data_IF_644401883019
#
_entry.id   IF_644401883019
#
_cell.length_a   1.000
_cell.length_b   1.000
_cell.length_c   1.000
_cell.angle_alpha   90.00
_cell.angle_beta   90.00
_cell.angle_gamma   90.00
#
_symmetry.space_group_name_H-M   'P 1'
#
loop_
_entity.id
_entity.type
_entity.pdbx_description
1 polymer ?
#
# COMPACT_ATOMS: atom_id res chain seq x y z
N UNK A 1 -1.46 -42.83 12.10
CA UNK A 1 -0.91 -41.95 11.12
C UNK A 1 -2.31 -40.53 10.94
N UNK A 2 -3.45 -40.58 11.67
CA UNK A 2 -4.24 -39.54 11.48
C UNK A 2 -3.71 -38.23 12.54
N UNK A 3 -2.87 -39.01 13.80
CA UNK A 3 -2.44 -37.64 15.25
C UNK A 3 -1.21 -37.25 14.14
N UNK A 4 -0.54 -37.84 13.97
CA UNK A 4 0.71 -37.45 13.06
C UNK A 4 -0.01 -35.75 11.93
N UNK A 5 -0.95 -36.03 11.19
CA UNK A 5 -1.38 -35.23 10.13
C UNK A 5 -1.70 -34.13 11.00
N UNK A 6 -2.84 -34.48 12.58
CA UNK A 6 -3.27 -33.38 12.70
C UNK A 6 -2.39 -32.71 13.81
N UNK A 7 -0.98 -33.30 14.45
CA UNK A 7 -0.30 -32.45 14.73
C UNK A 7 0.98 -31.88 13.47
N UNK A 8 1.21 -32.13 12.35
CA UNK A 8 1.49 -31.21 11.33
C UNK A 8 0.86 -30.13 10.99
N UNK A 9 -1.04 -30.34 10.62
CA UNK A 9 -1.53 -29.13 10.30
C UNK A 9 -1.54 -28.25 11.36
N UNK A 10 -1.54 -28.59 12.40
CA UNK A 10 -1.66 -27.24 13.78
C UNK A 10 -0.57 -26.70 13.44
N UNK A 11 1.17 -27.50 13.46
CA UNK A 11 2.44 -26.69 13.26
C UNK A 11 2.31 -25.51 11.98
N UNK A 12 1.77 -25.91 10.89
CA UNK A 12 1.76 -25.09 9.69
C UNK A 12 0.97 -24.20 9.71
N UNK A 13 -0.41 -24.37 10.44
CA UNK A 13 -1.08 -23.46 10.63
C UNK A 13 -0.42 -21.90 11.39
N UNK A 14 0.49 -22.29 12.79
CA UNK A 14 0.33 -21.82 13.74
C UNK A 14 2.09 -20.63 12.83
N UNK A 15 2.64 -21.40 12.48
CA UNK A 15 3.88 -20.93 11.25
C UNK A 15 3.53 -19.98 10.54
N UNK A 16 2.65 -19.73 9.53
CA UNK A 16 1.77 -19.01 8.69
C UNK A 16 0.88 -18.31 9.42
N UNK A 17 0.40 -18.30 10.39
CA UNK A 17 -0.42 -17.17 11.02
C UNK A 17 0.57 -15.97 11.31
N UNK A 18 1.73 -16.38 12.56
CA UNK A 18 3.08 -15.91 12.45
C UNK A 18 3.68 -15.27 11.55
N UNK A 19 4.35 -15.94 10.21
CA UNK A 19 4.25 -15.47 9.17
C UNK A 19 3.89 -14.15 8.49
N UNK A 20 2.57 -14.72 8.22
CA UNK A 20 1.51 -13.58 7.52
C UNK A 20 1.46 -12.61 8.76
N UNK A 21 1.66 -12.20 10.06
CA UNK A 21 1.32 -11.19 10.98
C UNK A 21 2.61 -10.48 10.86
N UNK A 22 3.93 -11.02 10.61
CA UNK A 22 5.08 -10.46 10.43
C UNK A 22 5.73 -9.69 9.38
N UNK A 23 4.98 -10.35 8.29
CA UNK A 23 5.21 -9.33 6.86
C UNK A 23 3.97 -7.99 6.90
N UNK A 24 3.03 -8.13 7.57
CA UNK A 24 2.34 -7.13 7.53
C UNK A 24 2.53 -6.09 8.70
N UNK A 25 3.37 -6.48 9.38
CA UNK A 25 3.45 -5.27 10.55
C UNK A 25 4.71 -5.03 9.67
N UNK A 26 5.96 -5.63 9.16
CA UNK A 26 6.69 -4.81 8.12
C UNK A 26 6.41 -3.84 7.32
N UNK A 27 4.93 -4.52 6.16
CA UNK A 27 4.79 -3.76 5.40
C UNK A 27 3.78 -2.13 5.91
N UNK A 28 3.06 -2.04 7.18
CA UNK A 28 2.73 -1.08 8.22
C UNK A 28 4.14 0.49 8.26
N UNK A 29 5.00 -0.87 9.19
CA UNK A 29 6.66 0.33 9.21
C UNK A 29 7.04 0.94 8.33
N UNK A 30 7.50 0.37 7.13
CA UNK A 30 7.73 0.67 5.97
C UNK A 30 7.12 1.62 5.41
N UNK A 31 5.49 1.54 5.75
CA UNK A 31 4.51 2.55 5.11
C UNK A 31 4.61 3.43 5.97
N UNK A 32 4.20 3.61 7.06
CA UNK A 32 4.48 4.83 8.38
C UNK A 32 6.04 5.56 7.96
N UNK A 33 7.14 4.80 8.28
CA UNK A 33 8.01 5.65 8.17
C UNK A 33 8.36 6.44 7.11
N UNK A 34 8.13 5.53 5.76
CA UNK A 34 8.30 6.57 4.40
C UNK A 34 7.06 7.62 4.58
N UNK A 35 5.85 7.89 5.08
CA UNK A 35 4.84 8.58 5.14
C UNK A 35 5.70 9.75 5.89
N UNK A 36 5.61 9.44 7.13
CA UNK A 36 6.78 10.42 8.31
C UNK A 36 7.86 11.01 7.57
N UNK A 37 8.43 10.42 7.34
CA UNK A 37 9.84 10.92 6.29
C UNK A 37 8.79 11.83 5.34
N UNK A 38 8.32 11.48 4.36
CA UNK A 38 7.93 12.36 3.04
C UNK A 38 7.07 13.63 3.48
N UNK A 39 6.40 13.90 4.36
CA UNK A 39 5.64 14.59 5.35
C UNK A 39 7.02 15.50 5.79
N UNK A 40 7.93 15.12 6.75
CA UNK A 40 8.96 16.14 7.18
C UNK A 40 9.84 16.69 6.00
N UNK A 41 10.04 16.07 4.93
CA UNK A 41 10.35 16.26 3.80
C UNK A 41 9.57 17.20 3.13
N UNK A 42 8.30 17.30 3.13
CA UNK A 42 7.43 18.14 2.35
C UNK A 42 7.42 19.40 2.97
N UNK A 43 7.61 19.55 3.95
CA UNK A 43 7.81 20.66 4.59
C UNK A 43 8.93 21.61 3.84
N UNK A 44 9.73 20.86 3.66
CA UNK A 44 11.07 21.65 3.58
C UNK A 44 11.00 21.68 1.85
N UNK A 45 10.00 21.53 1.11
CA UNK A 45 10.08 22.05 -0.20
C UNK A 45 10.34 21.14 -1.09
N UNK A 46 11.08 20.40 -0.99
CA UNK A 46 11.87 19.25 -1.77
C UNK A 46 10.59 18.48 -3.13
N UNK A 47 11.27 18.57 -4.36
CA UNK A 47 10.14 17.69 -5.33
C UNK A 47 10.60 15.92 -5.33
N UNK A 48 11.64 15.70 -4.60
CA UNK A 48 11.96 14.62 -4.77
C UNK A 48 11.20 13.25 -3.83
N UNK A 49 10.04 14.33 -3.17
CA UNK A 49 9.35 13.15 -2.30
C UNK A 49 8.09 12.42 -2.89
N UNK A 50 7.45 12.79 -4.10
CA UNK A 50 6.33 11.77 -4.56
C UNK A 50 7.38 10.76 -5.28
N UNK A 51 8.23 10.39 -5.40
CA UNK A 51 8.57 9.18 -6.10
C UNK A 51 9.13 8.04 -4.46
N UNK A 52 9.62 8.92 -4.29
CA UNK A 52 10.17 7.89 -2.64
C UNK A 52 8.72 7.58 -1.74
N UNK A 53 7.70 8.53 -1.68
CA UNK A 53 6.42 8.20 -0.97
C UNK A 53 6.39 6.80 -1.99
N UNK A 54 5.84 6.82 -3.36
CA UNK A 54 5.33 5.86 -3.88
C UNK A 54 6.33 4.85 -4.24
N UNK A 55 7.57 4.74 -3.61
CA UNK A 55 8.41 3.20 -3.53
C UNK A 55 8.30 2.93 -2.44
N UNK A 56 7.62 3.60 -1.37
CA UNK A 56 7.37 3.08 -0.43
C UNK A 56 5.94 2.55 0.15
N UNK A 57 5.28 3.37 -0.97
CA UNK A 57 3.70 2.13 -0.83
C UNK A 57 3.47 1.01 -1.59
N UNK A 58 4.52 0.96 -2.00
CA UNK A 58 4.62 -0.15 -3.39
C UNK A 58 5.50 -1.31 -2.72
N UNK A 59 6.63 -1.14 -2.27
CA UNK A 59 6.92 -1.99 -0.68
C UNK A 59 6.12 -2.30 0.31
N UNK A 60 5.61 -1.52 0.64
CA UNK A 60 4.37 -1.97 1.91
C UNK A 60 3.50 -3.08 1.19
N UNK A 61 3.31 -2.62 -0.24
CA UNK A 61 2.16 -3.65 -0.77
C UNK A 61 2.56 -4.67 -1.56
N UNK A 62 3.69 -4.94 -1.79
CA UNK A 62 4.14 -6.44 -2.22
C UNK A 62 4.75 -7.11 -0.62
N UNK A 63 4.31 -6.61 0.39
CA UNK A 63 4.66 -7.19 1.86
C UNK A 63 3.57 -7.95 2.44
N UNK A 64 2.66 -6.39 1.95
CA UNK A 64 0.82 -6.88 2.19
C UNK A 64 0.82 -8.24 1.61
N UNK A 65 0.91 -8.36 -0.06
CA UNK A 65 0.34 -9.38 -1.04
C UNK A 65 0.89 -10.74 -0.41
N UNK A 66 2.57 -10.69 0.01
CA UNK A 66 3.38 -11.63 0.82
C UNK A 66 2.46 -12.39 1.73
N UNK A 67 1.64 -11.91 2.46
CA UNK A 67 1.09 -11.95 3.62
C UNK A 67 0.29 -12.61 3.37
N UNK A 68 -0.66 -12.09 2.35
CA UNK A 68 -2.56 -13.02 1.78
C UNK A 68 -2.12 -14.16 0.76
N UNK A 69 -1.07 -13.98 0.13
CA UNK A 69 -0.49 -15.07 -0.45
C UNK A 69 -0.23 -16.61 0.42
N UNK A 70 0.58 -16.07 1.74
CA UNK A 70 1.07 -17.43 2.72
C UNK A 70 -0.62 -17.90 3.33
N UNK A 71 -1.36 -16.80 3.57
CA UNK A 71 -2.14 -17.51 4.15
C UNK A 71 -3.61 -18.35 3.31
N UNK A 72 -3.24 -18.09 1.70
CA UNK A 72 -4.32 -18.86 0.91
C UNK A 72 -3.61 -20.26 0.57
N UNK A 73 -2.37 -20.18 0.90
CA UNK A 73 -1.89 -21.81 0.71
C UNK A 73 -2.38 -22.86 1.86
N UNK A 74 -2.81 -21.96 3.24
CA UNK A 74 -2.52 -23.13 4.31
C UNK A 74 -4.32 -22.90 4.41
N UNK A 75 -5.33 -22.40 4.64
CA UNK A 75 -6.64 -22.58 4.74
C UNK A 75 -7.23 -22.87 3.63
N UNK A 76 -7.51 -23.46 3.73
CA UNK A 76 -8.53 -24.81 2.23
C UNK A 76 -10.15 -24.64 3.08
N UNK A 77 -10.71 -23.43 3.87
CA UNK A 77 -12.14 -22.83 4.38
C UNK A 77 -11.82 -21.05 4.18
N UNK A 78 -12.49 -20.87 2.71
CA UNK A 78 -12.52 -19.96 2.06
C UNK A 78 -13.44 -18.70 2.27
N UNK A 79 -14.49 -19.52 2.88
CA UNK A 79 -15.80 -18.44 1.94
C UNK A 79 -15.99 -17.23 2.68
N UNK A 80 -15.85 -17.06 4.12
CA UNK A 80 -16.10 -16.43 5.09
C UNK A 80 -14.94 -15.33 5.41
N UNK A 81 -14.21 -16.28 5.27
CA UNK A 81 -12.69 -14.77 5.56
C UNK A 81 -12.36 -14.77 4.02
N UNK A 82 -12.70 -14.98 3.02
CA UNK A 82 -12.23 -14.40 2.10
C UNK A 82 -13.40 -13.09 1.50
N UNK A 83 -14.30 -12.76 1.51
CA UNK A 83 -15.49 -12.13 1.56
C UNK A 83 -14.52 -10.73 2.68
N UNK A 84 -14.16 -10.90 3.72
CA UNK A 84 -13.92 -9.97 4.65
C UNK A 84 -12.47 -9.34 4.15
N UNK A 85 -11.79 -9.97 4.14
CA UNK A 85 -10.26 -9.84 3.47
C UNK A 85 -10.72 -9.09 1.87
N UNK A 86 -11.56 -9.69 0.62
CA UNK A 86 -12.15 -8.71 -0.12
C UNK A 86 -12.53 -7.66 -0.21
N UNK A 87 -13.12 -7.49 0.62
CA UNK A 87 -14.10 -6.30 1.78
C UNK A 87 -13.14 -5.06 1.76
N UNK A 88 -11.78 -5.51 2.73
CA UNK A 88 -10.82 -5.22 3.05
C UNK A 88 -10.25 -4.67 1.99
N UNK A 89 -9.51 -5.09 1.05
CA UNK A 89 -8.57 -5.01 -0.03
C UNK A 89 -9.53 -4.43 -1.27
N UNK A 90 -10.50 -4.17 -2.05
CA UNK A 90 -11.49 -3.07 -2.13
C UNK A 90 -11.69 -1.52 -1.48
N UNK A 91 -11.57 -1.66 -0.44
CA UNK A 91 -11.75 -0.19 0.43
C UNK A 91 -10.66 0.44 0.31
N UNK A 92 -9.16 -0.38 0.39
CA UNK A 92 -7.62 0.18 0.48
C UNK A 92 -7.68 0.69 -1.22
N UNK A 93 -8.42 0.00 -2.33
CA UNK A 93 -7.83 0.46 -3.61
C UNK A 93 -8.70 1.01 -4.10
N UNK A 94 -10.55 1.31 -4.12
CA UNK A 94 -11.14 2.50 -3.47
C UNK A 94 -10.03 3.70 -4.00
N UNK A 95 -10.42 3.74 -2.08
CA UNK A 95 -9.54 4.73 -1.51
C UNK A 95 -7.85 5.37 -2.06
N UNK A 96 -7.41 4.36 -2.34
CA UNK A 96 -6.10 4.54 -3.04
C UNK A 96 -5.95 5.51 -4.54
N UNK A 97 -7.34 4.76 -5.65
CA UNK A 97 -7.61 5.38 -7.07
C UNK A 97 -8.27 6.57 -6.58
N UNK A 98 -9.18 7.20 -5.54
CA UNK A 98 -9.42 8.42 -5.28
C UNK A 98 -8.41 9.45 -5.20
N UNK A 99 -7.03 8.90 -4.32
CA UNK A 99 -6.12 9.74 -3.81
C UNK A 99 -5.29 9.83 -4.59
N UNK A 100 -4.98 8.88 -5.82
CA UNK A 100 -4.24 9.08 -6.67
C UNK A 100 -4.57 9.92 -7.83
N UNK A 101 -5.77 10.02 -8.19
CA UNK A 101 -6.74 11.03 -9.19
C UNK A 101 -6.71 12.09 -8.43
N UNK A 102 -6.98 12.29 -7.69
CA UNK A 102 -6.46 13.76 -6.54
C UNK A 102 -5.01 14.61 -7.03
N UNK A 103 -4.54 13.86 -6.77
CA UNK A 103 -3.21 14.55 -6.98
C UNK A 103 -2.72 14.26 -8.21
N UNK A 104 -2.78 13.78 -9.46
CA UNK A 104 -3.15 13.96 -10.63
C UNK A 104 -3.39 15.65 -11.10
N UNK A 105 -4.83 15.37 -10.60
CA UNK A 105 -5.64 16.66 -10.77
C UNK A 105 -4.96 18.11 -10.39
N UNK A 106 -3.96 17.85 -9.64
CA UNK A 106 -3.16 19.34 -8.95
C UNK A 106 -2.13 19.83 -9.92
N UNK A 107 -1.45 18.06 -10.42
CA UNK A 107 -0.31 18.65 -11.51
C UNK A 107 -1.05 19.26 -12.70
N UNK A 108 -2.03 18.80 -13.04
CA UNK A 108 -2.67 19.34 -14.33
C UNK A 108 -3.01 21.38 -14.22
N UNK A 109 -3.78 21.35 -13.18
CA UNK A 109 -3.92 22.74 -12.82
C UNK A 109 -1.95 24.29 -12.62
N UNK A 110 -1.27 23.20 -12.73
CA UNK A 110 0.28 24.22 -11.98
C UNK A 110 0.80 24.11 -13.59
N UNK A 111 0.53 23.38 -14.75
CA UNK A 111 0.85 23.49 -16.19
C UNK A 111 -0.04 24.32 -16.36
N UNK A 112 -1.30 24.77 -16.58
CA UNK A 112 -1.55 26.24 -17.20
C UNK A 112 -1.75 27.37 -16.63
N UNK A 113 -1.22 27.70 -15.34
CA UNK A 113 -0.67 28.26 -14.60
C UNK A 113 0.74 29.64 -15.18
N UNK A 114 1.72 28.38 -15.86
CA UNK A 114 2.91 28.98 -16.69
C UNK A 114 2.97 29.09 -18.07
N UNK A 115 1.41 29.15 -18.37
CA UNK A 115 1.18 29.17 -19.63
C UNK A 115 0.55 30.72 -20.14
N UNK A 116 0.77 31.38 -19.01
CA UNK A 116 0.61 33.49 -19.75
C UNK A 116 1.13 33.42 -20.81
N UNK A 117 0.46 33.66 -21.79
CA UNK A 117 2.07 34.37 -22.99
C UNK A 117 2.07 35.62 -22.24
N UNK A 118 3.51 36.02 -22.67
CA UNK A 118 3.97 37.15 -21.90
C UNK A 118 3.55 38.23 -23.49
N UNK A 119 1.79 38.84 -22.63
CA UNK A 119 1.94 40.30 -23.19
C UNK A 119 2.80 41.64 -23.42
N UNK A 120 3.67 41.29 -24.28
CA UNK A 120 4.19 43.01 -24.54
C UNK A 120 3.22 44.18 -24.33
N UNK A 121 3.39 44.57 -23.41
CA UNK A 121 2.60 46.00 -22.74
C UNK A 121 2.65 46.74 -24.04
N UNK A 122 1.29 47.91 -23.97
CA UNK A 122 1.17 48.63 -25.22
C UNK A 122 1.79 50.10 -24.79
N UNK A 123 3.08 50.12 -26.12
CA UNK A 123 3.52 50.73 -26.53
C UNK A 123 2.86 52.07 -27.72
#
# INVERSE_FOLDING_TARGET
MEDIYQGAAIVLRYIVEFSTLLLELFGICILVYTAVKSFIFWLKKDDSIRLQLAQGIALALEFKLGGEVLRTVVVREWAELGILGAIIALRAALTFLIHWEIKNEESRVQAEMNSTPNVPGPQ
#
